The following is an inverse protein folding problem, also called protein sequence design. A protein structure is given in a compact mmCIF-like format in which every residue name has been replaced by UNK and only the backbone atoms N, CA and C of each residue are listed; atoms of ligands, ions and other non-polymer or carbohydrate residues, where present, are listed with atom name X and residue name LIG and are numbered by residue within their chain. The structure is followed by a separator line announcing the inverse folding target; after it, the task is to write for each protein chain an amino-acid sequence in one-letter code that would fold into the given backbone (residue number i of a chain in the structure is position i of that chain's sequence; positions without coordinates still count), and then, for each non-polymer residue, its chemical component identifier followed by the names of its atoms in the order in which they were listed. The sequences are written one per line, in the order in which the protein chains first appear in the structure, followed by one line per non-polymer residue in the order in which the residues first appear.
data_IF_044420665100
#
_entry.id   IF_044420665100
#
_cell.length_a   1.000
_cell.length_b   1.000
_cell.length_c   1.000
_cell.angle_alpha   90.00
_cell.angle_beta   90.00
_cell.angle_gamma   90.00
#
_symmetry.space_group_name_H-M   'P 1'
#
loop_
_entity.id
_entity.type
_entity.pdbx_description
1 polymer ?
#
# COMPACT_ATOMS: atom_id res chain seq x y z
N UNK A 1 -0.16 8.50 -14.07
CA UNK A 1 -0.75 10.05 -13.87
C UNK A 1 -1.47 10.34 -14.91
N UNK A 2 -2.96 10.39 -14.78
CA UNK A 2 -3.47 10.61 -16.02
C UNK A 2 -3.64 12.12 -15.22
N UNK A 3 -3.40 13.42 -16.39
CA UNK A 3 -3.92 14.88 -16.96
C UNK A 3 -4.09 14.85 -17.40
N UNK A 4 -5.80 14.89 -17.03
CA UNK A 4 -7.13 14.85 -17.77
C UNK A 4 -6.84 16.49 -17.66
N UNK A 5 -6.53 17.27 -19.10
CA UNK A 5 -6.62 18.56 -19.68
C UNK A 5 -7.65 18.90 -20.53
N UNK A 6 -8.57 19.26 -19.17
CA UNK A 6 -9.87 19.97 -20.08
C UNK A 6 -9.59 21.14 -20.99
N UNK A 7 -9.35 20.98 -22.20
CA UNK A 7 -9.44 22.21 -23.06
C UNK A 7 -10.83 22.49 -23.24
N UNK A 8 -10.60 23.77 -22.32
CA UNK A 8 -12.36 24.89 -22.94
C UNK A 8 -12.18 25.05 -23.90
N UNK A 9 -13.16 24.75 -24.78
CA UNK A 9 -13.18 25.66 -25.68
C UNK A 9 -13.73 27.12 -25.62
N UNK A 10 -13.02 28.15 -25.44
CA UNK A 10 -13.48 29.58 -25.60
C UNK A 10 -14.30 29.73 -26.67
N UNK A 11 -15.73 29.89 -26.80
CA UNK A 11 -16.26 30.83 -27.81
C UNK A 11 -16.17 32.00 -27.88
N UNK A 12 -15.34 32.35 -28.33
CA UNK A 12 -14.85 33.80 -29.06
C UNK A 12 -16.60 34.24 -29.62
N UNK A 13 -17.08 35.00 -28.94
CA UNK A 13 -17.94 35.80 -29.54
C UNK A 13 -17.50 36.70 -30.88
N UNK A 14 -17.05 36.82 -32.16
CA UNK A 14 -16.44 37.59 -33.06
C UNK A 14 -17.84 38.52 -33.18
N UNK A 15 -17.97 39.62 -31.95
CA UNK A 15 -18.36 41.02 -32.08
C UNK A 15 -18.47 41.33 -33.68
N UNK A 16 -19.16 41.31 -34.21
CA UNK A 16 -19.24 42.22 -35.81
C UNK A 16 -19.04 44.18 -35.02
N UNK A 17 -17.90 44.49 -36.07
CA UNK A 17 -17.83 46.41 -35.40
C UNK A 17 -19.24 46.70 -36.05
N UNK A 18 -20.44 46.73 -34.96
CA UNK A 18 -21.95 47.06 -35.99
C UNK A 18 -22.31 47.84 -34.42
N UNK A 19 -21.32 49.22 -34.32
CA UNK A 19 -21.80 50.08 -33.29
C UNK A 19 -23.52 50.56 -33.34
N UNK A 20 -24.07 50.85 -33.02
CA UNK A 20 -25.47 51.19 -32.32
C UNK A 20 -25.34 52.43 -31.61
N UNK A 21 -25.54 53.19 -32.59
CA UNK A 21 -26.10 54.62 -32.13
C UNK A 21 -27.42 54.47 -31.53
N UNK A 22 -27.02 56.01 -29.97
CA UNK A 22 -28.64 55.83 -29.52
C UNK A 22 -28.37 57.19 -29.23
N UNK A 23 -29.86 58.19 -29.68
CA UNK A 23 -28.99 59.99 -28.84
C UNK A 23 -30.48 59.59 -27.92
N UNK A 24 -30.04 60.35 -26.66
CA UNK A 24 -31.10 60.44 -25.47
C UNK A 24 -31.12 62.28 -25.62
N UNK A 25 -32.43 62.27 -25.79
CA UNK A 25 -33.04 63.54 -25.21
C UNK A 25 -33.05 64.28 -24.22
N UNK A 26 -31.95 65.50 -24.09
CA UNK A 26 -31.29 66.25 -22.84
C UNK A 26 -32.36 66.53 -21.92
N UNK A 27 -33.46 66.80 -22.63
CA UNK A 27 -34.58 67.73 -21.51
C UNK A 27 -35.04 66.71 -21.34
N UNK A 28 -35.80 65.39 -21.80
CA UNK A 28 -36.98 64.49 -21.20
C UNK A 28 -36.24 63.04 -21.14
N UNK A 29 -34.60 62.86 -21.58
CA UNK A 29 -34.01 61.79 -21.25
C UNK A 29 -34.96 60.39 -22.72
N UNK A 30 -35.46 60.96 -23.48
CA UNK A 30 -35.95 60.33 -24.62
C UNK A 30 -35.12 59.22 -24.96
N UNK A 31 -35.39 57.99 -25.59
CA UNK A 31 -33.98 57.49 -25.80
C UNK A 31 -34.38 57.49 -27.77
N UNK A 32 -33.87 57.23 -28.96
CA UNK A 32 -33.55 56.89 -30.21
C UNK A 32 -32.52 56.58 -30.39
N UNK A 33 -32.98 55.20 -31.47
CA UNK A 33 -31.76 54.73 -32.20
C UNK A 33 -31.25 55.38 -33.44
N UNK A 34 -30.27 55.86 -33.89
CA UNK A 34 -30.19 57.06 -34.81
C UNK A 34 -28.90 55.73 -36.02
N UNK A 35 -29.58 55.73 -37.15
CA UNK A 35 -28.97 54.64 -37.68
C UNK A 35 -27.87 55.15 -38.84
N UNK A 36 -27.97 56.66 -38.67
CA UNK A 36 -27.17 57.35 -39.56
C UNK A 36 -25.88 58.21 -38.74
N UNK A 37 -25.67 57.51 -37.13
CA UNK A 37 -25.53 57.88 -36.18
C UNK A 37 -24.93 59.30 -35.85
N UNK A 38 -25.55 60.32 -36.07
CA UNK A 38 -25.91 61.73 -35.75
C UNK A 38 -26.99 61.88 -34.84
N UNK A 39 -26.67 62.58 -33.70
CA UNK A 39 -27.27 63.05 -32.71
C UNK A 39 -27.84 65.00 -33.15
N UNK A 40 -28.86 65.05 -32.92
CA UNK A 40 -29.30 66.36 -32.28
C UNK A 40 -28.73 67.11 -31.52
N UNK A 41 -28.18 68.81 -31.91
CA UNK A 41 -27.84 69.29 -30.79
C UNK A 41 -28.38 70.08 -29.08
N UNK A 42 -30.11 69.20 -29.16
CA UNK A 42 -30.86 68.74 -28.03
C UNK A 42 -30.46 67.33 -27.41
N UNK A 43 -29.92 66.69 -27.86
CA UNK A 43 -29.32 65.19 -27.19
C UNK A 43 -27.83 65.36 -27.33
N UNK A 44 -27.76 64.07 -26.37
CA UNK A 44 -26.43 63.38 -26.06
C UNK A 44 -26.39 61.80 -26.79
N UNK A 45 -25.01 62.05 -27.45
CA UNK A 45 -24.94 60.60 -28.26
C UNK A 45 -24.39 59.69 -27.12
N UNK A 46 -24.85 58.20 -27.26
CA UNK A 46 -24.74 57.23 -26.41
C UNK A 46 -24.12 56.20 -27.60
N UNK A 47 -23.12 55.79 -27.93
CA UNK A 47 -22.75 54.11 -28.56
C UNK A 47 -22.78 53.17 -27.74
N UNK A 48 -23.89 52.27 -28.31
CA UNK A 48 -23.67 51.00 -27.64
C UNK A 48 -22.96 50.15 -28.43
N UNK A 49 -21.82 49.91 -28.16
CA UNK A 49 -20.31 49.03 -28.56
C UNK A 49 -19.59 48.39 -27.46
N UNK A 50 -19.27 49.19 -26.60
CA UNK A 50 -18.94 48.86 -25.43
C UNK A 50 -19.21 46.91 -24.43
N UNK A 51 -18.41 46.43 -25.68
CA UNK A 51 -18.17 44.45 -25.00
C UNK A 51 -17.79 44.93 -23.30
N UNK A 52 -18.42 44.60 -22.37
CA UNK A 52 -18.29 44.80 -20.92
C UNK A 52 -17.00 44.53 -20.97
N UNK A 53 -16.12 44.72 -19.97
CA UNK A 53 -14.61 43.90 -19.59
C UNK A 53 -15.16 42.59 -18.95
N UNK A 54 -14.37 41.70 -19.89
CA UNK A 54 -14.47 40.31 -19.41
C UNK A 54 -14.81 40.47 -17.76
N UNK A 55 -15.54 39.51 -17.12
CA UNK A 55 -15.66 38.80 -15.98
C UNK A 55 -14.35 38.29 -15.46
N UNK A 56 -13.59 38.68 -14.07
CA UNK A 56 -12.72 38.19 -13.77
C UNK A 56 -12.89 36.72 -13.27
N UNK A 57 -12.03 35.89 -13.94
CA UNK A 57 -11.77 34.69 -13.58
C UNK A 57 -12.28 34.09 -12.44
N UNK A 58 -12.98 33.56 -11.84
CA UNK A 58 -13.30 32.78 -10.02
C UNK A 58 -12.27 32.18 -9.52
N UNK A 59 -12.09 32.10 -8.63
CA UNK A 59 -11.39 31.72 -7.79
C UNK A 59 -10.80 30.14 -7.67
N UNK A 60 -9.47 29.95 -7.70
CA UNK A 60 -9.46 28.61 -7.80
C UNK A 60 -10.44 27.64 -6.76
N UNK A 61 -10.67 26.54 -6.70
CA UNK A 61 -11.32 25.79 -5.97
C UNK A 61 -10.40 25.51 -4.86
N UNK A 62 -11.34 25.16 -2.99
CA UNK A 62 -9.87 24.67 -2.45
C UNK A 62 -9.34 22.91 -2.71
N UNK A 63 -8.57 22.94 -2.49
CA UNK A 63 -7.56 21.43 -2.40
C UNK A 63 -8.46 20.47 -1.50
N UNK A 64 -8.61 19.63 -1.93
CA UNK A 64 -9.18 18.67 -1.28
C UNK A 64 -8.69 18.13 0.31
N UNK A 65 -9.19 17.25 0.94
CA UNK A 65 -8.36 17.37 1.91
C UNK A 65 -7.37 15.93 1.97
N UNK A 66 -6.41 15.83 2.61
CA UNK A 66 -5.63 14.35 2.57
C UNK A 66 -6.56 13.34 2.91
N UNK A 67 -6.23 12.23 2.28
CA UNK A 67 -6.28 10.92 3.30
C UNK A 67 -6.29 10.42 4.31
N UNK A 68 -7.04 9.86 4.86
CA UNK A 68 -6.42 8.79 6.21
C UNK A 68 -5.36 8.18 6.11
N UNK A 69 -4.42 8.44 7.17
CA UNK A 69 -3.39 7.66 7.45
C UNK A 69 -3.81 6.17 7.61
N UNK A 70 -3.57 5.26 6.82
CA UNK A 70 -3.21 3.97 6.40
C UNK A 70 -3.12 3.14 8.20
N UNK A 71 -3.71 1.87 8.63
CA UNK A 71 -3.38 1.84 9.92
C UNK A 71 -2.06 0.86 9.82
N UNK A 72 -1.42 1.19 11.02
CA UNK A 72 -0.20 0.91 11.48
C UNK A 72 -0.76 -0.84 11.93
N UNK A 73 0.98 -1.33 10.75
CA UNK A 73 1.23 -2.83 11.08
C UNK A 73 0.96 -3.83 12.45
N UNK A 74 0.55 -4.90 12.68
CA UNK A 74 1.09 -5.41 13.56
C UNK A 74 2.45 -5.63 13.96
N UNK A 75 2.82 -5.31 15.34
CA UNK A 75 4.07 -5.52 16.00
C UNK A 75 4.32 -6.55 15.95
N UNK A 76 5.74 -6.95 14.90
CA UNK A 76 6.01 -8.75 15.58
C UNK A 76 7.09 -8.62 16.86
N UNK A 77 7.57 -9.63 17.54
CA UNK A 77 8.09 -9.61 18.38
C UNK A 77 8.63 -11.15 19.01
N UNK A 78 9.75 -11.16 19.35
CA UNK A 78 9.79 -12.41 20.25
C UNK A 78 9.03 -12.83 21.45
N UNK A 79 8.82 -13.73 22.41
CA UNK A 79 8.41 -13.90 23.30
C UNK A 79 9.25 -13.51 24.22
N UNK A 80 9.15 -12.65 25.41
CA UNK A 80 9.53 -12.79 26.04
C UNK A 80 10.91 -13.34 27.60
N UNK A 81 9.42 -14.50 27.43
CA UNK A 81 9.80 -16.09 28.15
C UNK A 81 9.93 -17.01 26.85
N UNK A 82 10.15 -18.16 26.85
CA UNK A 82 10.45 -19.42 25.76
C UNK A 82 9.41 -20.12 26.62
N UNK A 83 8.32 -20.55 26.12
CA UNK A 83 7.57 -21.78 26.58
C UNK A 83 8.21 -23.19 26.23
N UNK A 84 7.99 -24.04 27.09
CA UNK A 84 8.73 -25.48 26.66
C UNK A 84 7.48 -26.23 26.37
N UNK A 85 7.57 -27.14 24.81
CA UNK A 85 6.29 -27.92 24.84
C UNK A 85 7.26 -29.66 24.37
N UNK A 86 6.57 -30.22 25.13
CA UNK A 86 6.86 -31.60 24.11
C UNK A 86 6.43 -32.01 23.38
N UNK A 87 6.96 -32.80 22.52
CA UNK A 87 6.83 -33.44 21.00
C UNK A 87 7.16 -34.93 20.91
N UNK A 88 6.22 -35.33 20.48
CA UNK A 88 5.98 -37.33 20.25
C UNK A 88 5.58 -37.68 18.83
N UNK A 89 6.61 -38.26 18.43
CA UNK A 89 6.25 -39.11 17.12
C UNK A 89 6.62 -38.64 15.91
N UNK A 90 5.73 -37.33 15.58
CA UNK A 90 5.55 -36.86 14.45
C UNK A 90 4.98 -35.14 14.96
N UNK A 91 5.25 -34.48 14.68
CA UNK A 91 5.39 -33.26 14.76
C UNK A 91 5.36 -31.87 13.27
N UNK A 92 4.00 -31.02 13.08
CA UNK A 92 4.06 -30.50 11.69
C UNK A 92 4.00 -28.92 12.34
N UNK A 93 4.75 -28.31 12.17
CA UNK A 93 5.33 -26.68 12.87
C UNK A 93 3.52 -25.93 12.05
N UNK A 94 3.63 -25.07 13.28
CA UNK A 94 2.54 -24.48 13.56
C UNK A 94 2.70 -22.98 13.32
N UNK A 95 2.29 -22.00 13.48
CA UNK A 95 2.32 -20.70 13.49
C UNK A 95 2.45 -20.22 15.38
N UNK A 96 1.77 -21.06 16.14
CA UNK A 96 2.15 -21.20 17.60
C UNK A 96 3.58 -21.54 18.22
N UNK A 97 4.32 -22.50 16.91
CA UNK A 97 5.60 -22.83 17.83
C UNK A 97 7.13 -21.76 17.98
N UNK A 98 6.08 -20.78 17.14
CA UNK A 98 7.62 -19.50 16.82
C UNK A 98 8.13 -18.97 18.78
N UNK A 99 8.96 -19.22 18.41
CA UNK A 99 9.97 -18.86 19.59
C UNK A 99 9.66 -19.49 20.53
N UNK A 100 9.08 -20.98 20.91
CA UNK A 100 9.42 -21.92 21.99
C UNK A 100 10.49 -22.90 21.89
N UNK A 101 10.74 -23.80 22.63
CA UNK A 101 11.23 -24.79 22.75
C UNK A 101 10.61 -26.51 22.34
N UNK A 102 10.59 -26.76 21.43
CA UNK A 102 9.66 -27.74 20.86
C UNK A 102 10.86 -29.12 21.78
N UNK A 103 10.35 -30.01 22.75
CA UNK A 103 11.74 -30.97 23.53
C UNK A 103 10.96 -32.62 22.83
N UNK A 104 11.79 -33.48 21.83
CA UNK A 104 11.42 -34.40 21.23
C UNK A 104 11.55 -35.70 22.51
N UNK A 105 10.67 -36.46 22.98
CA UNK A 105 10.68 -37.37 24.31
C UNK A 105 10.35 -38.51 23.58
N UNK A 106 10.18 -39.21 22.48
CA UNK A 106 9.85 -40.02 22.33
C UNK A 106 10.40 -41.01 20.67
N UNK A 107 11.64 -39.81 20.13
CA UNK A 107 11.69 -40.12 18.59
C UNK A 107 10.36 -38.86 17.70
N UNK A 108 11.18 -37.98 17.06
CA UNK A 108 10.22 -37.09 16.74
C UNK A 108 10.51 -36.66 15.24
N UNK A 109 9.60 -37.07 14.22
CA UNK A 109 9.42 -35.78 12.86
C UNK A 109 8.96 -35.08 13.06
N UNK A 110 9.77 -33.84 12.87
CA UNK A 110 9.50 -32.47 12.65
C UNK A 110 9.48 -32.36 10.88
N UNK A 111 7.58 -32.24 10.79
CA UNK A 111 7.59 -31.81 9.31
C UNK A 111 7.67 -29.92 9.01
N UNK A 112 8.71 -29.65 7.74
CA UNK A 112 9.15 -28.32 7.90
C UNK A 112 7.94 -28.00 6.80
N UNK A 113 6.49 -26.98 7.10
CA UNK A 113 5.33 -27.00 5.96
C UNK A 113 5.61 -25.91 5.04
N UNK A 114 5.06 -25.90 3.94
CA UNK A 114 5.15 -25.29 3.13
C UNK A 114 4.48 -23.53 3.00
N UNK A 115 5.11 -22.48 2.72
CA UNK A 115 4.06 -21.38 2.99
C UNK A 115 2.73 -21.22 2.46
N UNK A 116 2.85 -21.89 1.62
CA UNK A 116 1.03 -22.06 1.58
C UNK A 116 0.21 -23.05 2.37
N UNK A 117 0.90 -23.64 3.13
CA UNK A 117 -0.03 -24.23 4.25
C UNK A 117 0.08 -24.08 5.53
N UNK A 118 1.24 -23.48 5.73
CA UNK A 118 1.69 -22.77 6.93
C UNK A 118 2.33 -21.49 7.04
N UNK A 119 1.86 -20.37 6.91
CA UNK A 119 2.68 -19.30 6.23
C UNK A 119 3.30 -18.17 7.66
N UNK A 120 4.16 -18.96 8.21
CA UNK A 120 4.87 -18.58 9.22
C UNK A 120 6.17 -17.23 8.22
N UNK A 121 6.27 -16.30 8.95
CA UNK A 121 6.84 -14.96 8.55
C UNK A 121 8.84 -15.61 8.50
N UNK A 122 9.20 -14.90 7.65
CA UNK A 122 10.69 -14.91 7.20
C UNK A 122 11.49 -14.03 8.87
N UNK A 123 12.21 -14.88 9.30
CA UNK A 123 12.78 -14.58 10.53
C UNK A 123 12.36 -15.63 11.69
N UNK A 124 10.63 -16.28 11.25
CA UNK A 124 10.64 -16.74 12.74
C UNK A 124 11.48 -18.10 12.95
N UNK A 125 11.52 -18.28 14.12
CA UNK A 125 12.21 -19.22 14.85
C UNK A 125 12.01 -20.22 15.95
N UNK A 126 12.42 -21.38 15.83
CA UNK A 126 12.39 -22.29 16.80
C UNK A 126 12.87 -23.22 17.14
N UNK A 127 13.15 -22.94 18.31
CA UNK A 127 13.96 -23.97 19.14
C UNK A 127 14.02 -25.26 19.77
N UNK A 128 14.80 -26.74 18.98
CA UNK A 128 14.45 -27.64 19.18
C UNK A 128 15.23 -28.65 20.44
N UNK A 129 15.38 -29.53 21.02
CA UNK A 129 15.99 -30.09 22.18
C UNK A 129 16.15 -31.58 21.89
N UNK A 130 16.80 -32.73 22.05
CA UNK A 130 16.81 -34.18 22.22
C UNK A 130 16.75 -34.44 23.60
N UNK A 131 15.58 -34.81 24.29
CA UNK A 131 15.18 -35.95 25.34
C UNK A 131 15.52 -37.74 25.34
N UNK A 132 15.32 -37.98 24.20
CA UNK A 132 15.10 -39.63 24.20
C UNK A 132 15.10 -39.64 22.47
N UNK A 133 15.93 -40.40 22.31
CA UNK A 133 16.12 -40.79 20.67
C UNK A 133 16.56 -40.31 19.75
N UNK A 134 15.73 -40.40 18.86
CA UNK A 134 16.17 -39.07 17.68
C UNK A 134 14.86 -37.94 17.13
N UNK A 135 15.90 -36.70 16.40
CA UNK A 135 14.72 -35.73 15.96
C UNK A 135 15.46 -35.60 14.26
N UNK A 136 14.26 -35.33 13.83
CA UNK A 136 14.15 -35.74 12.47
C UNK A 136 14.01 -34.29 11.86
N UNK A 137 14.18 -33.68 10.80
CA UNK A 137 13.58 -32.64 10.12
C UNK A 137 12.83 -32.93 8.77
N UNK A 138 11.56 -33.26 8.50
CA UNK A 138 11.14 -33.46 7.00
C UNK A 138 10.76 -32.76 6.28
N UNK A 139 11.43 -31.65 5.18
CA UNK A 139 10.56 -30.37 4.90
C UNK A 139 9.70 -30.98 3.92
N UNK A 140 8.56 -30.32 4.02
CA UNK A 140 7.47 -30.66 2.61
C UNK A 140 7.95 -30.44 1.27
N UNK A 141 7.41 -31.15 0.49
CA UNK A 141 7.60 -31.34 -1.07
C UNK A 141 7.46 -29.20 -1.66
N UNK A 142 8.61 -29.04 -2.08
CA UNK A 142 9.05 -27.69 -2.60
C UNK A 142 9.72 -26.48 -1.75
N UNK A 143 10.03 -27.46 -0.15
CA UNK A 143 10.29 -26.65 1.16
C UNK A 143 12.04 -26.94 0.54
N UNK A 144 13.03 -25.88 0.92
CA UNK A 144 14.72 -26.28 1.07
C UNK A 144 14.76 -25.94 2.42
N UNK A 145 15.28 -26.76 2.85
CA UNK A 145 16.36 -26.89 4.30
C UNK A 145 17.45 -26.27 3.98
N UNK A 146 18.31 -25.76 4.52
CA UNK A 146 19.70 -25.38 4.34
C UNK A 146 19.96 -26.38 5.01
N UNK A 147 20.73 -27.07 5.32
CA UNK A 147 21.22 -28.25 6.16
C UNK A 147 22.46 -28.97 5.19
N UNK A 148 22.77 -29.99 6.28
CA UNK A 148 23.98 -30.91 5.47
C UNK A 148 23.39 -31.87 4.75
N UNK A 149 22.19 -32.34 4.73
CA UNK A 149 21.79 -33.55 3.68
C UNK A 149 20.27 -33.33 4.04
N UNK A 150 19.54 -34.04 2.98
CA UNK A 150 18.29 -33.93 2.67
C UNK A 150 16.76 -34.24 4.22
N UNK A 151 17.29 -35.18 4.98
CA UNK A 151 16.75 -35.24 5.68
C UNK A 151 17.13 -35.24 7.13
N UNK A 152 18.10 -34.03 7.76
CA UNK A 152 18.92 -33.84 8.76
C UNK A 152 18.41 -34.32 9.83
N UNK A 153 19.29 -35.37 10.78
CA UNK A 153 19.30 -35.57 12.24
C UNK A 153 19.76 -34.99 12.88
N UNK A 154 19.33 -34.19 14.15
CA UNK A 154 20.02 -33.50 15.18
C UNK A 154 20.37 -35.25 16.38
N UNK A 155 21.52 -35.03 16.65
CA UNK A 155 22.66 -35.65 17.30
C UNK A 155 21.53 -35.93 18.25
N UNK A 156 21.90 -37.90 18.40
CA UNK A 156 21.10 -38.45 19.43
C UNK A 156 21.45 -38.41 21.14
N UNK A 157 22.59 -37.57 21.57
CA UNK A 157 22.62 -37.46 23.01
C UNK A 157 21.50 -36.44 23.05
N UNK A 158 21.56 -36.73 25.08
CA UNK A 158 20.50 -36.51 25.89
C UNK A 158 21.03 -34.89 25.83
N UNK A 159 19.98 -33.67 25.32
CA UNK A 159 20.07 -32.51 25.45
C UNK A 159 20.60 -32.00 24.11
N UNK A 160 21.15 -32.77 23.42
CA UNK A 160 21.35 -32.48 21.60
C UNK A 160 19.88 -31.08 21.70
N UNK A 161 20.87 -29.38 20.90
CA UNK A 161 19.71 -28.84 20.65
C UNK A 161 19.83 -28.17 19.30
N UNK A 162 19.07 -28.05 18.20
CA UNK A 162 18.60 -27.57 17.18
C UNK A 162 17.79 -25.98 17.39
N UNK A 163 18.37 -25.47 16.36
CA UNK A 163 17.51 -24.20 15.70
C UNK A 163 17.20 -23.86 14.33
N UNK A 164 15.55 -23.80 14.17
CA UNK A 164 14.88 -23.56 13.29
C UNK A 164 15.36 -21.99 12.64
N UNK A 165 15.42 -21.69 11.72
CA UNK A 165 15.10 -20.13 11.24
C UNK A 165 14.61 -19.96 9.92
N UNK A 166 13.05 -19.64 9.87
CA UNK A 166 12.72 -19.14 8.62
C UNK A 166 13.71 -17.92 7.68
N UNK A 167 14.06 -18.31 6.82
CA UNK A 167 15.06 -17.32 5.83
C UNK A 167 14.38 -16.15 4.34
N UNK A 168 13.64 -17.24 4.06
CA UNK A 168 12.97 -17.26 2.62
C UNK A 168 11.75 -17.70 2.64
N UNK A 169 10.86 -17.54 1.30
CA UNK A 169 9.40 -17.93 1.09
C UNK A 169 9.77 -19.64 0.78
N UNK A 170 9.41 -20.65 1.75
CA UNK A 170 9.65 -22.28 1.59
C UNK A 170 11.33 -22.51 1.56
N UNK A 171 12.31 -21.42 2.13
CA UNK A 171 13.56 -21.75 2.85
C UNK A 171 13.72 -21.32 3.91
N UNK A 172 14.32 -22.43 4.88
CA UNK A 172 15.01 -22.60 6.47
C UNK A 172 16.25 -23.10 6.49
N UNK A 173 16.89 -22.22 7.46
CA UNK A 173 18.26 -22.95 7.95
C UNK A 173 17.91 -23.57 9.28
N UNK A 174 18.52 -24.87 9.71
CA UNK A 174 19.11 -25.58 10.90
C UNK A 174 20.45 -25.41 10.93
N UNK A 175 20.26 -24.97 12.61
CA UNK A 175 21.60 -24.45 13.14
C UNK A 175 21.66 -25.71 14.25
N UNK A 176 22.40 -27.22 14.11
CA UNK A 176 22.75 -28.16 14.83
C UNK A 176 24.18 -28.36 15.33
N UNK A 177 24.66 -28.64 16.46
CA UNK A 177 25.95 -29.51 16.36
C UNK A 177 26.09 -30.41 15.86
N UNK A 178 27.12 -30.20 14.93
CA UNK A 178 28.15 -31.08 13.94
C UNK A 178 28.27 -32.60 15.08
N UNK A 179 28.02 -33.51 13.95
CA UNK A 179 27.33 -35.20 14.62
C UNK A 179 28.79 -35.66 15.34
N UNK A 180 29.27 -35.43 16.27
CA UNK A 180 30.59 -36.31 16.84
C UNK A 180 30.17 -37.98 16.05
N UNK A 181 31.27 -38.25 15.53
CA UNK A 181 31.16 -39.56 14.83
C UNK A 181 32.27 -40.27 15.16
#
# INVERSE_FOLDING_TARGET
MAVASAVGIVVVASATDDSVVVCSTISSGALRYSKDGACKASESKLVLNDQGVAGATGARGATGATGATGATGASGGYPASMEIVNITSTHTLMLTDIGKLLVSRSGTVVTVPSNATVALAVGARIDFAVYSSFLYFDPASGVTLNADTSRVEVDTGTFQVATLVKIATNEWVLLKTVDES
#
